data_IF_261985244135
#
_entry.id   IF_261985244135
#
_cell.length_a   1.000
_cell.length_b   1.000
_cell.length_c   1.000
_cell.angle_alpha   90.00
_cell.angle_beta   90.00
_cell.angle_gamma   90.00
#
_symmetry.space_group_name_H-M   'P 1'
#
loop_
_entity.id
_entity.type
_entity.pdbx_description
1 polymer ?
#
# COMPACT_ATOMS: atom_id res chain seq x y z
N UNK A 1 -16.04 -35.30 14.29
CA UNK A 1 -16.91 -33.56 14.21
C UNK A 1 -15.22 -33.02 13.89
N UNK A 2 -15.42 -32.46 12.53
CA UNK A 2 -14.26 -31.08 12.01
C UNK A 2 -14.73 -30.66 12.74
N UNK A 3 -13.72 -29.51 13.44
CA UNK A 3 -13.37 -27.70 14.25
C UNK A 3 -13.49 -26.68 12.96
N UNK A 4 -14.54 -27.03 12.36
CA UNK A 4 -14.85 -25.35 11.29
C UNK A 4 -13.73 -24.54 12.39
N UNK A 5 -12.65 -24.13 12.61
CA UNK A 5 -12.32 -22.68 12.55
C UNK A 5 -12.57 -21.59 11.36
N UNK A 6 -12.77 -20.80 11.66
CA UNK A 6 -13.13 -19.21 10.98
C UNK A 6 -11.70 -19.47 10.62
N UNK A 7 -11.67 -19.91 8.74
CA UNK A 7 -10.58 -19.90 7.96
C UNK A 7 -10.45 -18.45 7.98
N UNK A 8 -9.14 -18.02 8.62
CA UNK A 8 -8.81 -16.44 8.86
C UNK A 8 -8.87 -15.81 7.49
N UNK A 9 -9.97 -14.67 8.06
CA UNK A 9 -10.06 -13.91 7.11
C UNK A 9 -9.37 -12.50 6.57
N UNK A 10 -8.17 -13.17 6.19
CA UNK A 10 -7.09 -12.66 5.83
C UNK A 10 -7.31 -11.94 3.96
N UNK A 11 -6.51 -10.92 3.68
CA UNK A 11 -6.48 -10.38 2.92
C UNK A 11 -5.41 -11.21 1.99
N UNK A 12 -5.33 -11.90 0.99
CA UNK A 12 -4.49 -12.31 -0.29
C UNK A 12 -4.30 -12.00 -1.20
N UNK A 13 -3.53 -12.01 -2.17
CA UNK A 13 -2.69 -11.70 -3.26
C UNK A 13 -3.69 -12.70 -4.60
N UNK A 14 -4.05 -12.26 -5.67
CA UNK A 14 -4.31 -13.46 -6.78
C UNK A 14 -3.36 -14.00 -6.90
N UNK A 15 -2.09 -14.10 -6.57
CA UNK A 15 -1.11 -14.76 -6.58
C UNK A 15 -1.12 -16.17 -5.39
N UNK A 16 -2.21 -16.14 -4.85
CA UNK A 16 -1.76 -16.84 -3.47
C UNK A 16 -1.64 -16.41 -2.27
N UNK A 17 -0.96 -15.41 -2.06
CA UNK A 17 0.05 -14.79 -0.85
C UNK A 17 -1.15 -14.72 0.25
N UNK A 18 -0.87 -14.70 1.56
CA UNK A 18 -1.51 -14.41 1.96
C UNK A 18 -0.86 -12.91 2.83
N UNK A 19 -1.90 -12.25 3.52
CA UNK A 19 -1.32 -10.79 3.65
C UNK A 19 -1.93 -10.85 5.28
N UNK A 20 -1.35 -10.74 6.27
CA UNK A 20 -1.77 -10.96 7.88
C UNK A 20 -1.96 -9.24 8.50
N UNK A 21 -1.48 -8.54 8.03
CA UNK A 21 -0.92 -7.13 8.70
C UNK A 21 -0.31 -6.62 7.44
N UNK A 22 -0.74 -5.18 7.78
CA UNK A 22 -0.27 -3.78 6.67
C UNK A 22 1.21 -3.65 6.71
N UNK A 23 1.79 -4.00 7.38
CA UNK A 23 3.43 -4.26 7.26
C UNK A 23 4.28 -5.65 6.51
N UNK A 24 3.12 -6.46 6.19
CA UNK A 24 3.61 -6.95 5.08
C UNK A 24 3.95 -6.70 3.69
N UNK A 25 3.05 -5.96 3.27
CA UNK A 25 3.36 -4.96 2.32
C UNK A 25 5.18 -4.40 1.83
N UNK A 26 5.28 -4.86 0.62
CA UNK A 26 6.68 -4.00 0.36
C UNK A 26 6.21 -2.67 -0.42
N UNK A 27 6.94 -1.67 0.74
CA UNK A 27 6.77 -0.28 0.17
C UNK A 27 7.77 0.18 -1.15
N UNK A 28 7.12 0.65 -2.42
CA UNK A 28 8.18 0.95 -3.17
C UNK A 28 8.52 2.49 -3.32
N UNK A 29 8.98 3.24 -2.64
CA UNK A 29 9.42 5.06 -2.88
C UNK A 29 10.19 5.15 -4.65
N UNK A 30 9.55 5.10 -5.19
CA UNK A 30 10.08 5.66 -7.11
C UNK A 30 10.40 7.35 -6.63
N UNK A 31 11.77 7.50 -6.48
CA UNK A 31 12.34 8.57 -6.32
C UNK A 31 12.86 9.14 -7.79
N UNK A 32 11.90 9.50 -8.29
CA UNK A 32 12.79 10.13 -9.57
C UNK A 32 11.77 11.47 -10.27
N UNK A 33 10.25 11.50 -10.40
CA UNK A 33 9.04 12.25 -10.76
C UNK A 33 7.64 12.75 -10.09
N UNK A 34 7.12 11.24 -9.11
CA UNK A 34 5.82 10.76 -9.08
C UNK A 34 5.06 11.18 -7.79
N UNK A 35 5.89 11.66 -6.96
CA UNK A 35 5.72 11.64 -5.11
C UNK A 35 4.62 10.39 -5.35
N UNK A 36 4.92 9.52 -5.53
CA UNK A 36 3.99 8.39 -5.29
C UNK A 36 4.95 6.86 -4.79
N UNK A 37 3.81 6.25 -4.08
CA UNK A 37 4.99 5.15 -2.98
C UNK A 37 3.80 4.10 -3.49
N UNK A 38 4.69 2.46 -4.41
CA UNK A 38 3.97 2.05 -4.55
C UNK A 38 3.61 0.89 -3.36
N UNK A 39 2.65 0.37 -3.45
CA UNK A 39 2.05 -0.68 -2.27
C UNK A 39 2.54 -2.20 -3.25
N UNK A 40 3.49 -3.25 -3.34
CA UNK A 40 4.20 -4.27 -3.78
C UNK A 40 3.43 -5.82 -2.85
N UNK A 41 3.37 -6.47 -3.65
CA UNK A 41 2.99 -7.52 -3.32
C UNK A 41 4.33 -8.32 -2.28
N UNK A 42 4.29 -9.01 -1.02
CA UNK A 42 5.61 -9.39 -0.36
C UNK A 42 5.90 -10.15 -1.15
N UNK A 43 5.33 -11.52 -2.10
CA UNK A 43 5.94 -12.01 -3.07
C UNK A 43 6.73 -11.78 -3.84
N UNK A 44 8.08 -11.58 -4.03
CA UNK A 44 8.72 -10.50 -5.28
C UNK A 44 8.74 -11.48 -6.55
N UNK A 45 8.04 -12.76 -6.94
CA UNK A 45 7.92 -13.55 -7.99
C UNK A 45 6.26 -13.31 -8.51
N UNK A 46 5.26 -12.45 -7.48
CA UNK A 46 4.38 -12.24 -8.23
C UNK A 46 3.74 -11.53 -9.57
N UNK A 47 2.99 -12.07 -10.53
CA UNK A 47 2.50 -11.47 -11.70
C UNK A 47 1.98 -9.95 -11.80
N UNK A 48 1.16 -10.04 -10.69
CA UNK A 48 0.51 -8.77 -10.53
C UNK A 48 1.83 -7.54 -9.69
N UNK A 49 2.37 -8.00 -8.64
CA UNK A 49 3.81 -7.47 -8.39
C UNK A 49 3.13 -6.40 -7.64
N UNK A 50 2.48 -5.14 -8.14
CA UNK A 50 1.88 -3.64 -7.60
C UNK A 50 0.44 -4.61 -6.84
N UNK A 51 -0.06 -3.69 -5.90
CA UNK A 51 -1.26 -3.96 -5.18
C UNK A 51 -2.37 -2.94 -5.58
N UNK A 52 -0.91 -1.65 -5.20
CA UNK A 52 -1.74 -0.40 -5.28
C UNK A 52 -1.16 1.18 -5.09
N UNK A 53 -1.01 2.08 -4.85
CA UNK A 53 -0.44 2.99 -4.51
C UNK A 53 -1.10 3.89 -3.62
N UNK A 54 0.01 5.13 -3.56
CA UNK A 54 0.19 6.25 -2.39
C UNK A 54 0.52 7.23 -3.12
N UNK A 55 -0.36 8.53 -3.34
CA UNK A 55 -0.23 9.31 -4.29
C UNK A 55 0.14 10.36 -3.00
N UNK A 56 0.92 11.69 -2.66
CA UNK A 56 1.05 12.57 -2.14
C UNK A 56 1.91 14.09 -2.55
N UNK A 57 1.90 14.81 -1.95
CA UNK A 57 2.50 16.02 -2.53
C UNK A 57 2.95 16.83 -0.99
N UNK A 58 4.81 17.40 -1.56
CA UNK A 58 5.21 18.48 -0.21
C UNK A 58 5.25 19.58 -0.47
N UNK A 59 4.42 20.23 0.18
CA UNK A 59 3.90 21.95 0.41
C UNK A 59 4.81 22.43 2.18
N UNK A 60 5.15 23.16 1.41
CA UNK A 60 5.60 23.89 3.02
C UNK A 60 6.05 23.13 4.04
N UNK A 61 6.69 22.43 4.05
CA UNK A 61 6.79 21.45 4.86
C UNK A 61 6.47 20.22 5.21
N UNK A 62 5.24 20.18 4.74
CA UNK A 62 3.91 19.59 4.99
C UNK A 62 3.44 18.67 4.68
N UNK A 63 3.19 17.21 4.68
CA UNK A 63 3.16 16.10 3.23
C UNK A 63 1.32 15.84 3.43
N UNK A 64 1.54 15.88 1.96
CA UNK A 64 -0.16 16.14 1.68
C UNK A 64 -0.76 14.75 0.63
N UNK A 65 -1.22 13.97 1.63
CA UNK A 65 -2.03 12.82 0.65
C UNK A 65 -3.15 13.09 -0.45
N UNK A 66 -2.87 12.71 -1.82
CA UNK A 66 -3.55 12.95 -2.75
C UNK A 66 -4.51 12.19 -3.11
N UNK A 67 -4.78 10.69 -2.82
CA UNK A 67 -4.92 9.60 -2.87
C UNK A 67 -4.50 8.24 -2.72
N UNK A 68 -5.10 7.59 -2.00
CA UNK A 68 -4.03 6.04 -1.68
C UNK A 68 -4.94 4.90 -1.63
N UNK A 69 -4.79 4.11 -2.82
CA UNK A 69 -6.09 3.13 -3.69
C UNK A 69 -5.03 1.66 -3.76
N UNK A 70 -5.33 0.81 -3.77
CA UNK A 70 -5.25 -0.61 -4.03
C UNK A 70 -6.09 -1.09 -5.44
N UNK A 71 -5.11 -1.63 -6.79
CA UNK A 71 -5.73 -1.43 -7.84
C UNK A 71 -7.01 -2.76 -7.86
N UNK A 72 -8.03 -2.55 -9.11
CA UNK A 72 -9.05 -3.13 -8.74
C UNK A 72 -9.03 -4.85 -9.11
N UNK A 73 -7.78 -5.31 -9.62
CA UNK A 73 -7.36 -6.72 -9.53
C UNK A 73 -7.39 -7.32 -8.07
N UNK A 74 -6.35 -6.52 -7.77
CA UNK A 74 -6.37 -7.13 -5.82
C UNK A 74 -7.57 -6.83 -5.06
N UNK A 75 -8.66 -5.82 -5.38
CA UNK A 75 -9.73 -5.48 -4.45
C UNK A 75 -10.99 -6.81 -5.20
N UNK A 76 -11.23 -6.78 -6.18
CA UNK A 76 -12.06 -7.52 -6.89
C UNK A 76 -11.60 -9.05 -5.98
N UNK A 77 -10.74 -9.56 -6.61
CA UNK A 77 -10.30 -10.50 -5.80
C UNK A 77 -10.79 -10.96 -4.05
N UNK A 78 -10.28 -10.12 -3.17
CA UNK A 78 -10.62 -10.13 -1.83
C UNK A 78 -11.79 -10.23 -1.98
N UNK A 79 -12.86 -9.23 -2.17
CA UNK A 79 -14.20 -8.67 -2.43
C UNK A 79 -14.96 -10.03 -2.70
N UNK A 80 -14.64 -11.08 -3.95
CA UNK A 80 -15.19 -12.39 -4.33
C UNK A 80 -14.72 -12.96 -2.77
N UNK A 81 -13.64 -13.30 -2.54
CA UNK A 81 -13.36 -14.36 -1.33
C UNK A 81 -14.52 -13.89 0.28
N UNK A 82 -14.17 -12.44 0.44
CA UNK A 82 -14.69 -12.33 1.64
C UNK A 82 -15.78 -11.57 2.16
N UNK A 83 -16.42 -11.42 0.73
CA UNK A 83 -17.69 -10.78 0.52
C UNK A 83 -17.08 -9.00 0.22
N UNK A 84 -18.11 -8.51 -0.46
CA UNK A 84 -17.30 -7.03 -0.82
C UNK A 84 -17.00 -5.88 0.18
N UNK A 85 -18.36 -6.01 1.32
CA UNK A 85 -18.18 -5.11 2.31
C UNK A 85 -17.05 -5.30 3.37
N UNK A 86 -16.93 -6.54 3.57
CA UNK A 86 -15.73 -7.08 4.86
C UNK A 86 -14.73 -6.79 4.13
N UNK A 87 -14.31 -7.04 2.90
CA UNK A 87 -12.76 -6.64 2.31
C UNK A 87 -12.78 -5.55 2.03
N UNK A 88 -13.61 -4.64 1.62
CA UNK A 88 -13.42 -3.56 1.16
C UNK A 88 -13.41 -2.83 3.05
N UNK A 89 -13.51 -3.07 4.15
CA UNK A 89 -13.58 -2.46 5.22
C UNK A 89 -11.93 -3.02 5.67
N UNK A 90 -11.52 -4.00 5.64
CA UNK A 90 -10.28 -4.35 6.04
C UNK A 90 -9.05 -3.83 5.12
N UNK A 91 -8.94 -3.68 3.45
CA UNK A 91 -8.36 -2.80 2.82
C UNK A 91 -8.40 -1.09 2.91
N UNK A 92 -9.24 -1.08 3.53
CA UNK A 92 -9.32 0.69 3.95
C UNK A 92 -8.52 0.90 5.33
N UNK A 93 -8.73 -0.07 6.33
CA UNK A 93 -7.72 -0.03 7.32
C UNK A 93 -6.10 -0.20 6.84
N UNK A 94 -6.12 -0.99 6.03
CA UNK A 94 -4.82 -1.10 5.56
C UNK A 94 -4.42 0.04 5.33
N UNK A 95 -4.81 0.57 3.89
CA UNK A 95 -4.32 2.03 3.54
C UNK A 95 -4.13 2.90 4.66
N UNK A 96 -5.28 3.25 5.77
CA UNK A 96 -4.56 4.09 6.79
C UNK A 96 -3.59 3.45 7.34
N UNK A 97 -3.21 2.16 7.79
CA UNK A 97 -2.17 2.11 8.59
C UNK A 97 -1.20 2.14 7.94
N UNK A 98 -0.88 1.61 6.55
CA UNK A 98 0.51 2.22 5.97
C UNK A 98 0.67 3.75 5.99
N UNK A 99 -0.20 4.22 5.62
CA UNK A 99 -0.13 6.07 5.44
C UNK A 99 0.19 6.36 6.90
N UNK A 100 0.12 5.40 8.05
CA UNK A 100 0.02 6.71 9.54
C UNK A 100 1.02 5.94 9.89
N UNK A 101 1.56 4.44 9.69
CA UNK A 101 2.47 3.81 10.24
C UNK A 101 3.53 3.02 9.93
N UNK A 102 3.59 2.98 8.69
CA UNK A 102 4.74 2.15 7.76
C UNK A 102 5.72 3.45 6.39
N UNK A 103 5.03 4.46 7.17
CA UNK A 103 5.66 5.36 5.96
C UNK A 103 6.32 6.43 6.87
N UNK A 104 7.94 6.67 6.44
CA UNK A 104 8.15 7.48 6.77
C UNK A 104 8.21 8.44 6.12
N UNK A 105 7.22 9.30 6.37
CA UNK A 105 7.28 11.02 6.03
C UNK A 105 8.20 11.62 6.15
N UNK A 106 9.32 12.01 7.09
CA UNK A 106 9.93 12.87 7.84
C UNK A 106 11.24 12.51 6.73
N UNK A 107 12.08 11.28 6.40
CA UNK A 107 12.84 10.73 5.14
C UNK A 107 12.13 11.05 3.78
N UNK A 108 11.07 10.88 3.64
CA UNK A 108 10.44 11.42 2.57
C UNK A 108 10.68 13.26 2.17
N UNK A 109 10.19 13.97 3.04
CA UNK A 109 10.73 15.24 3.06
C UNK A 109 11.74 15.60 3.00
N UNK A 110 13.05 15.02 3.66
CA UNK A 110 14.44 15.28 3.81
C UNK A 110 14.74 15.03 2.21
N UNK A 111 14.42 13.57 1.71
CA UNK A 111 14.86 13.45 0.42
C UNK A 111 13.92 14.34 -0.52
N UNK A 112 12.68 14.84 -0.49
CA UNK A 112 12.41 16.26 -1.41
C UNK A 112 12.77 17.11 -1.32
N UNK A 113 13.85 17.89 -0.01
CA UNK A 113 14.59 19.25 0.14
C UNK A 113 15.32 18.89 -0.76
N UNK A 114 16.47 17.70 -0.60
CA UNK A 114 18.24 17.19 -1.08
C UNK A 114 17.96 17.45 -2.88
N UNK A 115 16.13 16.99 -3.65
CA UNK A 115 16.14 17.19 -4.64
C UNK A 115 16.03 18.24 -5.18
N UNK A 116 15.30 19.42 -4.52
CA UNK A 116 15.08 20.84 -4.54
C UNK A 116 16.34 21.66 -4.80
N UNK A 117 17.86 21.38 -3.80
CA UNK A 117 18.70 21.96 -4.23
C UNK A 117 19.56 21.18 -4.97
N UNK A 118 19.04 20.43 -5.49
CA UNK A 118 20.10 19.37 -6.42
C UNK A 118 19.95 20.42 -7.97
N UNK A 119 18.11 20.72 -8.23
CA UNK A 119 17.78 21.05 -9.10
C UNK A 119 17.58 22.55 -9.51
N UNK A 120 18.39 23.11 -8.33
CA UNK A 120 18.62 24.86 -8.35
C UNK A 120 20.44 25.15 -8.96
N UNK A 121 20.59 24.17 -9.00
CA UNK A 121 21.98 24.42 -9.31
C UNK A 121 22.35 24.28 -10.98
#
# INVERSE_FOLDING_TARGET
MSTNEPQEEKIQCPCGRIIEQPSDYKLLFLKKELNEIDILCPNDTCYLRELGYIKFKVEDDNVKIESATFYPPFVTWNAARLGREKALKILREHLKTIVQKHIDWNKIKEDYKKRLAEKGE
#
